data_IF_514891907367
#
_entry.id   IF_514891907367
#
_cell.length_a   1.000
_cell.length_b   1.000
_cell.length_c   1.000
_cell.angle_alpha   90.00
_cell.angle_beta   90.00
_cell.angle_gamma   90.00
#
_symmetry.space_group_name_H-M   'P 1'
#
loop_
_entity.id
_entity.type
_entity.pdbx_description
1 polymer ?
#
# COMPACT_ATOMS: atom_id res chain seq x y z
N UNK A 1 11.26 6.67 17.93
CA UNK A 1 10.41 6.95 16.03
C UNK A 1 10.02 8.37 15.94
N UNK A 2 9.32 9.16 16.39
CA UNK A 2 8.74 10.58 16.60
C UNK A 2 10.34 11.38 16.29
N UNK A 3 11.44 11.10 17.08
CA UNK A 3 12.60 12.40 16.55
C UNK A 3 13.06 11.57 15.29
N UNK A 4 13.13 10.48 14.14
CA UNK A 4 13.13 9.87 13.04
C UNK A 4 12.63 11.19 12.67
N UNK A 5 10.81 10.66 12.56
CA UNK A 5 10.25 11.50 11.59
C UNK A 5 9.78 12.85 11.67
N UNK A 6 10.55 13.41 12.71
CA UNK A 6 11.21 14.63 12.75
C UNK A 6 12.31 15.80 11.77
N UNK A 7 13.45 14.28 12.31
CA UNK A 7 14.30 14.22 11.50
C UNK A 7 14.19 14.32 9.72
N UNK A 8 13.54 13.61 9.10
CA UNK A 8 12.93 13.63 7.94
C UNK A 8 12.20 14.85 7.77
N UNK A 9 11.05 15.11 9.01
CA UNK A 9 10.09 16.31 8.41
C UNK A 9 11.09 17.36 8.03
N UNK A 10 12.22 17.80 8.74
CA UNK A 10 12.72 18.76 8.83
C UNK A 10 13.99 18.90 7.00
N UNK A 11 14.62 17.60 7.04
CA UNK A 11 15.09 17.25 5.63
C UNK A 11 14.57 17.76 4.38
N UNK A 12 12.56 17.05 4.73
CA UNK A 12 11.80 17.48 3.66
C UNK A 12 11.53 18.70 3.49
N UNK A 13 11.70 19.72 4.62
CA UNK A 13 10.78 21.17 4.56
C UNK A 13 9.64 20.69 5.26
N UNK A 14 8.87 19.47 5.75
CA UNK A 14 7.22 19.71 6.24
C UNK A 14 7.04 19.91 7.48
N UNK A 15 6.37 20.36 8.19
CA UNK A 15 5.61 20.85 8.98
C UNK A 15 6.11 19.88 10.09
N UNK A 16 6.01 20.18 11.47
CA UNK A 16 6.23 19.43 12.51
C UNK A 16 5.14 18.82 12.70
N UNK A 17 4.02 19.51 12.67
CA UNK A 17 2.83 19.40 12.93
C UNK A 17 2.24 17.70 12.29
N UNK A 18 2.64 18.01 10.89
CA UNK A 18 2.63 16.13 9.90
C UNK A 18 3.19 15.11 10.84
N UNK A 19 4.33 15.26 11.75
CA UNK A 19 5.12 14.01 11.97
C UNK A 19 3.36 13.12 13.31
N UNK A 20 2.85 14.41 13.80
CA UNK A 20 1.63 13.54 14.46
C UNK A 20 0.65 13.00 13.38
N UNK A 21 0.28 13.68 12.66
CA UNK A 21 -0.79 12.74 11.82
C UNK A 21 -0.22 12.02 10.76
N UNK A 22 0.81 11.74 10.02
CA UNK A 22 1.47 10.46 9.47
C UNK A 22 1.49 8.96 10.68
N UNK A 23 1.72 9.40 11.98
CA UNK A 23 1.85 8.51 13.00
C UNK A 23 0.00 7.82 13.24
N UNK A 24 -0.52 8.42 12.86
CA UNK A 24 -2.16 8.52 13.17
C UNK A 24 -2.55 7.45 11.62
N UNK A 25 -2.18 7.82 10.77
CA UNK A 25 -2.38 7.53 9.60
C UNK A 25 -1.94 5.64 9.10
N UNK A 26 -0.53 5.64 10.03
CA UNK A 26 0.16 4.45 9.79
C UNK A 26 -0.84 3.14 11.53
N UNK A 27 -1.00 4.00 12.15
CA UNK A 27 -1.77 3.37 13.39
C UNK A 27 0.08 2.89 14.56
N UNK A 28 0.17 4.45 14.37
CA UNK A 28 2.01 3.87 15.42
C UNK A 28 1.83 4.89 16.62
N UNK A 29 0.74 5.70 16.69
CA UNK A 29 0.63 6.64 17.84
C UNK A 29 1.25 6.41 19.20
N UNK A 30 0.87 4.82 19.61
CA UNK A 30 1.40 4.14 20.82
C UNK A 30 2.45 3.97 20.98
N UNK A 31 3.48 3.37 20.26
CA UNK A 31 4.49 3.34 19.69
C UNK A 31 5.87 4.46 19.50
N UNK A 32 4.64 6.00 19.31
CA UNK A 32 5.59 7.05 19.40
C UNK A 32 7.05 7.06 19.70
N UNK A 33 6.87 7.24 21.19
CA UNK A 33 8.43 7.00 21.77
C UNK A 33 9.51 5.57 22.06
N UNK A 34 8.95 4.90 20.93
CA UNK A 34 10.19 3.44 20.80
C UNK A 34 11.08 3.95 20.02
N UNK A 35 12.01 3.45 20.36
CA UNK A 35 13.53 3.61 19.42
C UNK A 35 13.16 2.79 17.60
N UNK A 36 13.35 2.82 16.83
CA UNK A 36 12.78 2.29 15.49
C UNK A 36 13.70 0.84 15.66
N UNK A 37 14.58 0.52 15.92
CA UNK A 37 16.30 -0.60 15.69
C UNK A 37 14.58 -1.70 17.37
N UNK A 38 13.74 -1.17 18.00
CA UNK A 38 13.25 -1.96 18.97
C UNK A 38 11.90 -2.56 18.16
N UNK A 39 11.07 -1.81 16.95
CA UNK A 39 9.92 -1.88 16.55
C UNK A 39 9.77 -3.38 15.95
N UNK A 40 8.77 -3.82 16.03
CA UNK A 40 8.37 -5.15 14.99
C UNK A 40 8.95 -5.04 13.31
N UNK A 41 9.07 -5.94 12.60
CA UNK A 41 8.83 -5.64 10.83
C UNK A 41 8.01 -4.92 10.44
N UNK A 42 6.49 -5.55 10.86
CA UNK A 42 5.12 -4.58 10.31
C UNK A 42 5.53 -3.01 10.67
N UNK A 43 5.87 -2.94 12.26
CA UNK A 43 6.19 -1.34 12.88
C UNK A 43 7.40 -0.75 11.74
N UNK A 44 8.67 -1.36 11.69
CA UNK A 44 9.50 -0.78 10.68
C UNK A 44 8.89 -0.51 9.59
N UNK A 45 8.19 -0.86 8.24
CA UNK A 45 7.39 -0.83 7.18
C UNK A 45 6.39 0.44 7.70
N UNK A 46 5.88 0.40 8.54
CA UNK A 46 5.15 1.61 9.07
C UNK A 46 5.44 2.81 9.32
N UNK A 47 6.57 2.80 9.94
CA UNK A 47 7.64 3.93 10.06
C UNK A 47 7.70 4.57 8.44
N UNK A 48 8.56 3.47 7.67
CA UNK A 48 9.17 3.94 6.25
C UNK A 48 7.72 4.20 5.66
N UNK A 49 6.22 4.28 5.95
CA UNK A 49 5.67 4.13 4.92
C UNK A 49 5.17 6.13 5.53
N UNK A 50 5.38 6.07 6.87
CA UNK A 50 5.27 7.75 7.62
C UNK A 50 5.92 8.65 7.41
N UNK A 51 7.08 7.80 6.93
CA UNK A 51 8.73 8.70 6.21
C UNK A 51 7.92 9.88 5.10
N UNK A 52 7.00 8.52 4.24
CA UNK A 52 7.39 8.84 2.43
C UNK A 52 5.78 9.57 2.92
N UNK A 53 5.16 9.87 3.59
CA UNK A 53 3.92 10.22 3.77
C UNK A 53 4.18 11.97 4.25
N UNK A 54 4.87 12.09 5.03
CA UNK A 54 5.47 13.71 5.58
C UNK A 54 4.97 14.78 4.48
N UNK A 55 5.49 14.45 2.90
CA UNK A 55 4.99 15.35 2.16
C UNK A 55 4.27 15.59 1.55
N UNK A 56 3.31 14.83 2.00
CA UNK A 56 2.06 14.80 1.25
C UNK A 56 2.43 14.53 -0.20
N UNK A 57 2.92 13.14 -0.76
CA UNK A 57 3.64 13.42 -2.15
C UNK A 57 2.30 12.90 -3.06
N UNK A 58 2.42 13.41 -4.28
CA UNK A 58 1.04 13.36 -5.19
C UNK A 58 1.18 12.05 -6.04
N UNK A 59 2.49 11.30 -6.03
CA UNK A 59 2.36 9.64 -6.78
C UNK A 59 3.29 9.28 -5.39
N UNK A 60 2.93 8.28 -5.24
CA UNK A 60 3.18 6.60 -4.20
C UNK A 60 3.47 5.78 -4.69
N UNK A 61 4.97 5.19 -5.13
CA UNK A 61 5.30 3.69 -5.40
C UNK A 61 5.77 2.93 -3.81
N UNK A 62 5.02 1.95 -3.83
CA UNK A 62 5.06 1.23 -2.41
C UNK A 62 4.89 -0.59 -2.93
N UNK A 63 6.32 -0.75 -2.26
CA UNK A 63 6.35 -2.19 -2.58
C UNK A 63 6.07 -3.41 -1.40
N UNK A 64 5.00 -4.11 -1.83
CA UNK A 64 4.40 -4.92 -0.40
C UNK A 64 3.77 -3.81 0.92
N UNK A 65 3.61 -3.34 0.60
CA UNK A 65 3.23 -2.32 2.15
C UNK A 65 2.55 -3.34 3.25
N UNK A 66 2.01 -4.20 2.88
CA UNK A 66 1.12 -4.86 3.41
C UNK A 66 1.93 -5.88 4.21
N UNK A 67 2.76 -6.18 3.62
CA UNK A 67 3.15 -8.06 4.16
C UNK A 67 3.72 -7.82 6.04
N UNK A 68 3.21 -8.58 6.34
CA UNK A 68 3.56 -8.92 7.80
C UNK A 68 2.83 -8.15 8.60
N UNK A 69 1.37 -7.51 8.45
CA UNK A 69 0.71 -6.57 8.64
C UNK A 69 -0.51 -8.10 9.23
N UNK A 70 -1.06 -7.88 10.41
CA UNK A 70 -2.64 -8.49 10.48
C UNK A 70 -3.89 -7.88 9.70
N UNK A 71 -4.75 -8.88 9.63
CA UNK A 71 -6.21 -8.24 8.93
C UNK A 71 -6.32 -6.95 9.43
N UNK A 72 -6.62 -6.49 10.36
CA UNK A 72 -7.14 -5.41 10.56
C UNK A 72 -6.81 -4.28 10.28
N UNK A 73 -5.56 -3.96 10.34
CA UNK A 73 -4.45 -3.02 10.48
C UNK A 73 -3.92 -2.92 8.65
N UNK A 74 -4.22 -4.13 8.07
CA UNK A 74 -4.16 -4.12 6.83
C UNK A 74 -5.47 -3.13 5.95
N UNK A 75 -6.78 -3.25 6.82
CA UNK A 75 -7.89 -3.35 6.36
C UNK A 75 -8.06 -1.30 6.63
N UNK A 76 -6.83 -0.81 7.73
CA UNK A 76 -6.74 0.38 8.26
C UNK A 76 -5.56 1.11 7.25
N UNK A 77 -4.84 0.28 6.81
CA UNK A 77 -3.85 1.20 5.77
C UNK A 77 -4.38 1.15 4.66
N UNK A 78 -5.53 0.07 4.03
CA UNK A 78 -6.24 0.28 2.87
C UNK A 78 -6.84 1.47 2.68
N UNK A 79 -8.08 1.65 3.97
CA UNK A 79 -8.41 2.58 4.14
C UNK A 79 -7.84 4.27 4.03
N UNK A 80 -6.47 4.05 4.73
CA UNK A 80 -5.92 5.23 4.46
C UNK A 80 -5.05 5.67 3.27
N UNK A 81 -5.19 4.44 2.59
CA UNK A 81 -4.82 4.23 0.85
C UNK A 81 -5.97 5.31 0.08
N UNK A 82 -7.16 4.56 0.41
CA UNK A 82 -8.14 5.37 -0.40
C UNK A 82 -8.29 6.60 0.04
N UNK A 83 -8.08 7.16 1.09
CA UNK A 83 -8.19 8.72 1.72
C UNK A 83 -6.89 9.43 0.95
N UNK A 84 -6.01 8.98 0.55
CA UNK A 84 -4.65 9.73 -0.22
C UNK A 84 -4.98 9.90 -1.52
N UNK A 85 -5.57 8.81 -2.28
CA UNK A 85 -6.62 8.88 -3.29
C UNK A 85 -7.42 9.70 -4.12
N UNK A 86 -8.52 9.64 -2.69
CA UNK A 86 -9.83 10.58 -2.66
C UNK A 86 -8.60 12.53 -2.80
N UNK A 87 -8.00 12.40 -1.63
CA UNK A 87 -7.36 13.44 -1.89
C UNK A 87 -6.50 13.93 -3.07
N UNK A 88 -6.34 13.06 -4.17
CA UNK A 88 -5.51 13.53 -5.31
C UNK A 88 -4.09 12.86 -5.41
N UNK A 89 -3.99 12.13 -4.49
CA UNK A 89 -2.78 11.34 -4.63
C UNK A 89 -2.67 10.04 -5.85
N UNK A 90 -2.22 9.55 -6.60
CA UNK A 90 -1.69 8.23 -7.12
C UNK A 90 -0.77 6.94 -6.43
N UNK A 91 -1.31 6.45 -6.57
CA UNK A 91 -0.39 5.31 -5.82
C UNK A 91 -0.37 4.03 -6.79
N UNK A 92 1.21 3.81 -7.14
CA UNK A 92 1.27 2.05 -7.44
C UNK A 92 1.93 1.50 -6.22
N UNK A 93 0.90 0.39 -6.07
CA UNK A 93 1.18 -1.02 -4.80
C UNK A 93 1.56 -1.92 -5.67
N UNK A 94 3.18 -2.96 -5.71
CA UNK A 94 2.98 -4.08 -5.94
C UNK A 94 2.57 -4.75 -4.76
N UNK A 95 1.73 -6.03 -5.22
CA UNK A 95 1.35 -6.98 -4.24
C UNK A 95 0.91 -8.79 -4.91
N UNK A 96 1.44 -9.43 -3.88
CA UNK A 96 0.67 -10.69 -4.50
C UNK A 96 -0.44 -11.33 -4.02
N UNK A 97 -1.03 -10.63 -3.47
CA UNK A 97 -2.92 -10.75 -2.41
C UNK A 97 -3.57 -10.09 -3.64
N UNK A 98 -4.36 -11.08 -3.74
CA UNK A 98 -5.88 -11.13 -5.04
C UNK A 98 -6.65 -10.15 -4.41
N UNK A 99 -6.55 -10.75 -2.90
CA UNK A 99 -7.58 -9.53 -2.00
C UNK A 99 -7.19 -8.06 -1.82
N UNK A 100 -5.80 -7.63 -1.98
CA UNK A 100 -5.31 -6.42 -1.80
C UNK A 100 -5.83 -6.18 -3.42
N UNK A 101 -6.03 -6.74 -4.45
CA UNK A 101 -6.31 -6.01 -5.89
C UNK A 101 -7.62 -5.84 -6.19
N UNK A 102 -8.72 -6.24 -5.00
CA UNK A 102 -9.99 -5.85 -5.12
C UNK A 102 -10.29 -4.40 -4.38
N UNK A 103 -8.97 -3.95 -3.76
CA UNK A 103 -9.17 -2.63 -3.13
C UNK A 103 -8.50 -1.52 -4.43
N UNK A 104 -8.02 -2.24 -5.45
CA UNK A 104 -7.46 -0.85 -6.63
C UNK A 104 -8.36 -0.65 -7.48
N UNK A 105 -8.34 0.46 -7.97
CA UNK A 105 -9.11 1.08 -9.39
C UNK A 105 -8.83 -0.02 -10.82
N UNK A 106 -7.53 0.10 -10.93
CA UNK A 106 -6.71 -0.53 -11.79
C UNK A 106 -5.76 -1.68 -11.46
N UNK A 107 -5.84 -2.68 -12.43
CA UNK A 107 -4.52 -3.62 -11.94
C UNK A 107 -3.66 -3.97 -13.26
N UNK A 108 -2.70 -4.72 -13.10
CA UNK A 108 -1.42 -4.81 -13.74
C UNK A 108 -0.96 -6.11 -13.07
N UNK A 109 -1.47 -7.08 -14.25
CA UNK A 109 -1.26 -8.37 -13.71
C UNK A 109 0.21 -9.05 -14.51
N UNK A 110 1.26 -9.21 -13.45
CA UNK A 110 2.69 -9.56 -14.08
C UNK A 110 2.70 -11.21 -13.89
N UNK A 111 3.42 -11.65 -14.87
CA UNK A 111 4.01 -13.01 -14.54
C UNK A 111 5.13 -12.98 -15.33
N UNK A 112 6.34 -13.69 -14.91
CA UNK A 112 7.29 -13.88 -15.31
C UNK A 112 8.48 -12.58 -16.21
N UNK A 113 8.29 -11.16 -15.41
CA UNK A 113 8.51 -10.16 -15.57
C UNK A 113 8.01 -9.56 -17.47
N UNK A 114 6.84 -10.20 -17.54
CA UNK A 114 5.69 -9.96 -18.67
C UNK A 114 4.36 -9.17 -17.96
N UNK A 115 3.69 -8.24 -18.57
CA UNK A 115 2.32 -7.52 -18.18
C UNK A 115 1.18 -8.98 -19.26
N UNK A 116 0.76 -8.93 -18.44
CA UNK A 116 -0.22 -10.29 -19.16
C UNK A 116 -1.74 -9.66 -19.33
N UNK A 117 -2.22 -8.52 -18.24
CA UNK A 117 -3.06 -7.46 -18.49
C UNK A 117 -3.17 -6.50 -17.96
N UNK A 118 -3.95 -5.59 -18.43
CA UNK A 118 -4.07 -4.04 -17.92
C UNK A 118 -5.68 -4.15 -18.33
N UNK A 119 -6.25 -4.18 -16.72
CA UNK A 119 -7.49 -4.12 -16.37
C UNK A 119 -8.11 -3.14 -14.89
N UNK A 120 -9.66 -3.75 -15.23
CA UNK A 120 -9.89 -3.06 -13.54
C UNK A 120 -10.16 -4.58 -12.71
N UNK A 121 -10.75 -4.61 -11.64
CA UNK A 121 -11.22 -6.01 -10.99
C UNK A 121 -12.70 -6.17 -11.65
N UNK A 122 -13.39 -5.28 -12.00
CA UNK A 122 -14.73 -6.05 -12.22
C UNK A 122 -14.65 -6.13 -13.86
N UNK A 123 -13.08 -5.82 -14.57
CA UNK A 123 -13.16 -6.17 -16.27
C UNK A 123 -12.46 -7.55 -16.30
N UNK A 124 -11.87 -7.74 -14.97
CA UNK A 124 -11.07 -9.15 -15.20
C UNK A 124 -12.18 -10.07 -14.63
N UNK A 125 -13.20 -9.91 -13.68
CA UNK A 125 -14.49 -11.05 -12.99
C UNK A 125 -15.05 -11.36 -14.74
N UNK A 126 -15.58 -9.82 -15.11
CA UNK A 126 -16.48 -10.11 -16.77
C UNK A 126 -15.52 -11.16 -17.66
N UNK A 127 -14.46 -10.75 -18.03
CA UNK A 127 -13.46 -11.15 -19.16
C UNK A 127 -13.42 -12.93 -18.97
N UNK A 128 -13.12 -13.27 -17.75
CA UNK A 128 -13.20 -14.63 -17.31
C UNK A 128 -14.54 -15.37 -16.67
N UNK A 129 -15.05 -14.92 -16.26
CA UNK A 129 -16.88 -15.25 -15.67
C UNK A 129 -16.39 -16.10 -14.25
N UNK A 130 -15.25 -15.48 -13.94
CA UNK A 130 -15.19 -15.86 -12.13
C UNK A 130 -15.39 -14.70 -11.24
N UNK A 131 -15.73 -14.73 -10.14
CA UNK A 131 -16.10 -13.94 -9.11
C UNK A 131 -15.29 -13.66 -8.29
N UNK A 132 -14.39 -14.92 -8.14
CA UNK A 132 -12.98 -14.66 -6.91
C UNK A 132 -11.65 -13.91 -8.20
N UNK A 133 -11.13 -13.37 -7.88
CA UNK A 133 -9.61 -12.97 -8.63
C UNK A 133 -8.62 -13.61 -8.36
N UNK A 134 -8.83 -14.45 -7.50
CA UNK A 134 -7.43 -15.67 -7.68
C UNK A 134 -7.69 -16.10 -8.97
N UNK A 135 -9.22 -17.09 -8.94
CA UNK A 135 -9.39 -17.32 -9.98
C UNK A 135 -9.33 -16.90 -11.41
N UNK A 136 -10.04 -16.14 -11.35
CA UNK A 136 -9.93 -15.18 -12.76
C UNK A 136 -8.42 -15.02 -13.16
N UNK A 137 -7.65 -14.50 -12.51
CA UNK A 137 -6.15 -14.70 -12.67
C UNK A 137 -5.53 -15.76 -13.13
N UNK A 138 -6.18 -16.86 -12.31
CA UNK A 138 -5.33 -18.48 -12.91
C UNK A 138 -6.03 -18.68 -14.40
N UNK A 139 -7.10 -17.99 -14.34
CA UNK A 139 -7.91 -18.18 -16.44
C UNK A 139 -6.84 -17.78 -16.71
N UNK A 140 -6.51 -15.80 -17.04
CA UNK A 140 -5.91 -15.22 -17.71
C UNK A 140 -4.61 -16.07 -18.17
N UNK A 141 -3.73 -16.37 -16.93
CA UNK A 141 -2.72 -17.44 -16.82
C UNK A 141 -2.82 -18.44 -18.19
N UNK A 142 -4.00 -19.38 -17.89
CA UNK A 142 -4.09 -20.19 -18.48
C UNK A 142 -4.66 -20.30 -20.03
N UNK A 143 -5.10 -19.30 -20.33
CA UNK A 143 -5.46 -18.25 -21.22
C UNK A 143 -4.60 -17.68 -22.48
N UNK A 144 -3.16 -17.67 -21.78
CA UNK A 144 -2.10 -17.39 -22.15
C UNK A 144 -0.95 -18.13 -22.40
N UNK A 145 -0.96 -19.33 -22.10
CA UNK A 145 -0.14 -20.52 -22.46
C UNK A 145 -0.88 -21.42 -23.57
N UNK A 146 -1.69 -21.44 -24.49
CA UNK A 146 -2.65 -21.80 -25.35
C UNK A 146 -2.38 -20.91 -26.58
#
# INVERSE_FOLDING_TARGET
MTENLRYFAAVTGSPEERVGEVLAQVALQDAAGQIVHSLSGGQRTRVSLATTLLNRPTVLVLDEPTVGLDPILRADLWQSFRELTDGGATLLVSSHSMEEASECDDLLLMRDGAILAATTPDELRERTGENDLSRAFLAIIRGSEA
#
